data_IF_194862057876
#
_entry.id   IF_194862057876
#
_cell.length_a   1.000
_cell.length_b   1.000
_cell.length_c   1.000
_cell.angle_alpha   90.00
_cell.angle_beta   90.00
_cell.angle_gamma   90.00
#
_symmetry.space_group_name_H-M   'P 1'
#
loop_
_entity.id
_entity.type
_entity.pdbx_description
1 polymer ?
#
# COMPACT_ATOMS: atom_id res chain seq x y z
N UNK A 1 55.47 -60.79 2.23
CA UNK A 1 55.02 -59.85 3.46
C UNK A 1 54.11 -59.16 3.08
N UNK A 2 52.81 -58.99 3.12
CA UNK A 2 52.07 -59.45 4.03
C UNK A 2 51.97 -58.89 4.99
N UNK A 3 51.37 -58.32 6.30
CA UNK A 3 49.58 -58.02 5.80
C UNK A 3 49.17 -56.21 5.69
N UNK A 4 47.87 -56.10 6.00
CA UNK A 4 46.71 -56.41 6.50
C UNK A 4 45.45 -55.57 5.89
N UNK A 5 44.12 -55.82 6.60
CA UNK A 5 43.17 -55.42 6.44
C UNK A 5 43.37 -53.45 6.95
N UNK A 6 42.17 -52.87 6.83
CA UNK A 6 40.84 -52.85 7.17
C UNK A 6 39.46 -51.98 6.66
N UNK A 7 38.72 -52.38 6.23
CA UNK A 7 37.44 -51.53 5.66
C UNK A 7 36.78 -50.08 6.53
N UNK A 8 35.63 -49.26 6.08
CA UNK A 8 35.01 -48.76 6.00
C UNK A 8 34.90 -47.62 7.15
N UNK A 9 34.55 -46.62 7.11
CA UNK A 9 33.33 -46.10 7.70
C UNK A 9 32.94 -45.04 7.17
N UNK A 10 31.47 -44.90 6.47
CA UNK A 10 30.59 -44.27 6.26
C UNK A 10 30.53 -43.01 6.89
N UNK A 11 30.22 -42.09 5.87
CA UNK A 11 30.25 -40.44 6.83
C UNK A 11 28.87 -39.64 5.76
N UNK A 12 27.60 -40.31 5.63
CA UNK A 12 26.66 -40.04 4.66
C UNK A 12 25.78 -38.71 5.57
N UNK A 13 26.75 -37.84 5.95
CA UNK A 13 25.96 -36.91 7.04
C UNK A 13 25.10 -36.01 5.84
N UNK A 14 23.82 -36.21 5.79
CA UNK A 14 22.97 -35.48 5.17
C UNK A 14 22.49 -34.12 5.97
N UNK A 15 22.93 -33.22 5.54
CA UNK A 15 22.65 -31.71 6.02
C UNK A 15 21.25 -31.42 5.52
N UNK A 16 20.36 -31.96 6.89
CA UNK A 16 19.05 -31.53 6.44
C UNK A 16 19.00 -30.18 6.90
N UNK A 17 19.14 -29.08 5.81
CA UNK A 17 18.18 -27.96 5.65
C UNK A 17 16.87 -27.85 6.01
N UNK A 18 17.00 -27.32 7.93
CA UNK A 18 15.57 -27.01 8.08
C UNK A 18 15.31 -25.61 7.84
N UNK A 19 14.32 -25.83 6.37
CA UNK A 19 13.16 -24.75 6.54
C UNK A 19 12.00 -24.70 7.28
N UNK A 20 12.46 -23.90 8.02
CA UNK A 20 11.81 -23.09 8.77
C UNK A 20 11.17 -22.23 8.45
N UNK A 21 9.29 -22.52 7.97
CA UNK A 21 8.69 -22.12 7.34
C UNK A 21 8.02 -21.17 8.69
N UNK A 22 8.18 -20.66 9.20
CA UNK A 22 8.27 -19.76 10.47
C UNK A 22 7.21 -18.73 9.52
N UNK A 23 6.17 -18.57 9.53
CA UNK A 23 4.81 -18.41 8.92
C UNK A 23 4.53 -16.90 10.65
N UNK A 24 5.02 -15.79 10.28
CA UNK A 24 4.71 -14.80 11.76
C UNK A 24 3.24 -14.61 11.81
N UNK A 25 2.44 -15.08 12.33
CA UNK A 25 1.10 -14.69 12.80
C UNK A 25 1.01 -13.40 13.54
N UNK A 26 2.16 -12.54 13.94
CA UNK A 26 2.10 -11.13 14.37
C UNK A 26 1.57 -10.21 13.22
N UNK A 27 0.60 -9.76 12.89
CA UNK A 27 0.41 -8.41 11.59
C UNK A 27 0.08 -7.46 12.96
N UNK A 28 1.26 -6.79 13.06
CA UNK A 28 1.00 -5.45 13.82
C UNK A 28 0.08 -4.07 13.00
N UNK A 29 -0.69 -3.36 14.28
CA UNK A 29 -1.50 -2.76 13.64
C UNK A 29 -0.95 -1.12 12.63
N UNK A 30 -1.00 -1.85 10.97
CA UNK A 30 -0.96 -0.46 10.15
C UNK A 30 -1.31 0.48 10.19
N UNK A 31 -1.34 1.80 10.94
CA UNK A 31 -1.58 3.37 10.41
C UNK A 31 -0.21 3.27 9.68
N UNK A 32 -0.54 3.30 8.66
CA UNK A 32 1.31 3.94 7.69
C UNK A 32 1.15 5.71 7.82
N UNK A 33 2.69 5.25 7.94
CA UNK A 33 4.09 6.76 7.93
C UNK A 33 3.50 8.04 7.15
N UNK A 34 3.12 8.48 7.02
CA UNK A 34 2.95 9.82 6.05
C UNK A 34 4.21 10.68 5.81
N UNK A 35 5.09 10.33 4.84
CA UNK A 35 5.72 10.97 4.25
C UNK A 35 5.54 12.45 3.69
N UNK A 36 5.74 13.65 3.84
CA UNK A 36 6.11 15.02 3.47
C UNK A 36 7.08 15.09 2.55
N UNK A 37 7.75 14.45 2.41
CA UNK A 37 9.22 14.79 1.52
C UNK A 37 8.45 14.54 -0.33
N UNK A 38 9.39 14.49 -1.35
CA UNK A 38 9.18 13.74 -2.27
C UNK A 38 8.83 12.27 -2.19
N UNK A 39 8.40 11.11 -2.75
CA UNK A 39 8.49 9.80 -3.04
C UNK A 39 9.84 9.35 -3.83
N UNK A 40 10.91 9.12 -3.28
CA UNK A 40 12.29 8.36 -3.56
C UNK A 40 12.27 6.99 -3.69
N UNK A 41 11.96 6.85 -4.95
CA UNK A 41 11.84 5.25 -5.48
C UNK A 41 13.17 4.83 -4.86
N UNK A 42 13.19 3.83 -4.01
CA UNK A 42 14.73 3.12 -3.30
C UNK A 42 14.86 2.02 -4.35
N UNK A 43 16.72 2.00 -4.37
CA UNK A 43 17.03 0.88 -5.13
C UNK A 43 16.91 -0.35 -4.50
N UNK A 44 15.69 -1.48 -5.05
CA UNK A 44 15.30 -2.33 -4.77
C UNK A 44 16.34 -3.85 -4.76
N UNK A 45 16.82 -4.26 -4.16
CA UNK A 45 17.41 -5.54 -4.26
C UNK A 45 16.32 -6.87 -5.06
N UNK A 46 17.21 -7.47 -5.62
CA UNK A 46 16.76 -8.85 -6.19
C UNK A 46 15.42 -9.51 -5.40
N UNK A 47 16.25 -9.88 -4.03
CA UNK A 47 14.64 -10.51 -3.39
C UNK A 47 13.08 -9.65 -2.60
N UNK A 48 13.84 -8.38 -2.64
CA UNK A 48 12.67 -7.50 -2.11
C UNK A 48 11.81 -7.00 -3.35
N UNK A 49 12.25 -6.83 -4.95
CA UNK A 49 11.83 -6.69 -6.12
C UNK A 49 10.79 -8.09 -6.46
N UNK A 50 11.27 -9.35 -6.14
CA UNK A 50 10.48 -10.44 -5.84
C UNK A 50 9.25 -11.15 -5.54
N UNK A 51 9.97 -10.52 -3.97
CA UNK A 51 8.93 -10.15 -2.76
C UNK A 51 7.79 -9.61 -3.31
N UNK A 52 8.28 -8.04 -3.98
CA UNK A 52 6.74 -6.97 -4.39
C UNK A 52 6.06 -7.85 -5.33
N UNK A 53 6.85 -8.44 -6.57
CA UNK A 53 6.13 -8.71 -7.47
C UNK A 53 5.41 -10.40 -7.41
N UNK A 54 5.74 -10.55 -6.16
CA UNK A 54 4.43 -12.27 -5.67
C UNK A 54 3.75 -11.68 -5.24
N UNK A 55 3.65 -10.48 -4.66
CA UNK A 55 1.67 -10.12 -4.02
C UNK A 55 1.01 -10.23 -4.59
N UNK A 56 -0.58 -10.26 -4.32
CA UNK A 56 -1.57 -9.64 -5.20
C UNK A 56 -1.64 -8.72 -4.34
N UNK A 57 -2.62 -7.80 -5.42
CA UNK A 57 -3.32 -6.36 -5.13
C UNK A 57 -4.03 -6.34 -3.07
N UNK A 58 -4.70 -6.89 -2.82
CA UNK A 58 -5.37 -7.02 -1.66
C UNK A 58 -4.09 -7.11 -0.63
N UNK A 59 -2.91 -8.30 -1.35
CA UNK A 59 -2.05 -8.33 -0.20
C UNK A 59 -0.93 -6.75 -0.24
N UNK A 60 -0.67 -6.68 -1.35
CA UNK A 60 -0.09 -5.09 -1.28
C UNK A 60 -0.49 -3.93 -0.57
N UNK A 61 -1.67 -3.54 -1.11
CA UNK A 61 -2.91 -2.85 -0.21
C UNK A 61 -2.64 -2.92 1.33
N UNK A 62 -2.63 -4.40 1.78
CA UNK A 62 -2.47 -4.96 3.43
C UNK A 62 -0.85 -4.31 3.61
N UNK A 63 0.19 -4.10 3.16
CA UNK A 63 1.35 -4.09 3.14
C UNK A 63 1.81 -2.67 3.10
N UNK A 64 0.81 -1.79 2.40
CA UNK A 64 1.12 -0.48 2.41
C UNK A 64 1.62 0.49 3.74
N UNK A 65 2.89 0.48 4.12
CA UNK A 65 3.58 0.79 5.55
C UNK A 65 3.94 2.66 5.29
N UNK A 66 4.15 3.39 4.04
CA UNK A 66 4.34 4.26 3.83
C UNK A 66 3.01 5.08 2.91
N UNK A 67 2.93 6.58 3.15
CA UNK A 67 2.17 7.31 2.79
C UNK A 67 2.27 8.36 2.10
N UNK A 68 2.07 9.15 1.07
CA UNK A 68 2.77 10.41 0.25
C UNK A 68 1.76 11.58 0.41
N UNK A 69 1.78 13.23 0.23
CA UNK A 69 1.29 13.85 0.65
C UNK A 69 0.20 13.94 -1.21
N UNK A 70 -0.19 13.93 -1.62
CA UNK A 70 -1.48 14.35 -2.71
C UNK A 70 -0.82 15.36 -3.65
N UNK A 71 -0.46 15.37 -4.81
CA UNK A 71 0.22 16.63 -5.28
C UNK A 71 -0.98 17.34 -5.84
N UNK A 72 -0.89 18.95 -5.67
CA UNK A 72 -1.84 19.89 -5.39
C UNK A 72 -1.63 20.09 -7.12
N UNK A 73 -2.91 20.33 -8.05
CA UNK A 73 -2.99 20.61 -9.35
C UNK A 73 -3.71 21.84 -9.69
N UNK A 74 -4.49 22.52 -8.58
CA UNK A 74 -5.85 23.78 -8.84
C UNK A 74 -5.92 23.92 -7.58
N UNK A 75 -5.68 25.34 -7.18
CA UNK A 75 -6.77 25.91 -6.09
C UNK A 75 -7.76 26.30 -6.47
N UNK A 76 -8.98 26.08 -5.08
CA UNK A 76 -10.40 26.14 -5.30
C UNK A 76 -11.17 27.04 -4.21
N UNK A 77 -11.84 27.79 -4.62
CA UNK A 77 -12.39 28.79 -3.30
C UNK A 77 -13.17 27.91 -2.42
N UNK A 78 -12.95 28.17 -0.98
CA UNK A 78 -13.88 27.24 -0.30
C UNK A 78 -15.35 27.94 0.02
N UNK A 79 -15.76 29.85 -0.76
CA UNK A 79 -16.73 30.44 -0.74
C UNK A 79 -17.91 29.91 -1.48
N UNK A 80 -17.62 29.03 -2.62
CA UNK A 80 -18.28 28.63 -3.43
C UNK A 80 -19.03 27.25 -2.75
N UNK A 81 -18.38 26.72 -1.81
CA UNK A 81 -19.15 25.05 -1.27
C UNK A 81 -19.38 25.73 -0.27
N UNK A 82 -18.99 26.39 1.21
CA UNK A 82 -19.48 26.72 2.27
C UNK A 82 -19.46 27.68 2.80
N UNK A 83 -20.19 28.28 3.85
CA UNK A 83 -19.87 29.61 4.46
C UNK A 83 -18.99 29.12 5.71
N UNK A 84 -18.63 28.25 5.66
CA UNK A 84 -17.43 28.13 6.53
C UNK A 84 -16.17 28.12 5.68
N UNK A 85 -15.44 29.30 5.15
CA UNK A 85 -14.38 29.72 4.73
C UNK A 85 -12.96 29.45 5.70
N UNK A 86 -13.63 29.69 7.17
CA UNK A 86 -11.98 29.79 7.28
C UNK A 86 -11.24 28.15 7.89
N UNK A 87 -9.78 28.56 7.48
CA UNK A 87 -9.55 26.41 7.41
C UNK A 87 -8.81 26.53 8.62
N UNK A 88 -8.00 25.45 9.17
CA UNK A 88 -6.56 25.07 9.77
C UNK A 88 -5.43 24.83 8.91
N UNK A 89 -5.61 24.24 7.50
CA UNK A 89 -4.69 23.48 6.54
C UNK A 89 -4.64 25.06 5.81
N UNK A 90 -3.15 25.16 5.20
CA UNK A 90 -2.22 25.99 4.67
C UNK A 90 -2.66 25.72 3.66
N UNK A 91 -2.81 26.78 2.06
CA UNK A 91 -2.52 26.67 0.90
C UNK A 91 -1.85 25.88 0.49
N UNK A 92 -0.59 25.67 0.54
CA UNK A 92 0.06 24.47 0.28
C UNK A 92 0.00 23.21 0.47
N UNK A 93 -0.72 22.59 1.14
CA UNK A 93 -1.32 21.92 2.34
C UNK A 93 -2.40 21.11 1.67
N UNK A 94 -2.48 19.91 1.46
CA UNK A 94 -3.62 18.88 1.40
C UNK A 94 -5.26 19.08 2.00
N UNK A 95 -6.15 19.42 1.74
CA UNK A 95 -7.44 19.27 2.78
C UNK A 95 -7.48 17.99 2.93
N UNK A 96 -6.97 17.02 1.96
CA UNK A 96 -7.63 15.78 1.91
C UNK A 96 -6.72 15.12 1.44
N UNK A 97 -6.38 13.91 2.94
CA UNK A 97 -5.31 12.96 2.48
C UNK A 97 -5.98 11.67 1.94
N UNK A 98 -5.45 11.18 0.76
CA UNK A 98 -6.17 9.76 0.36
C UNK A 98 -5.39 8.57 0.99
N UNK A 99 -5.76 7.42 1.28
CA UNK A 99 -5.49 6.06 1.48
C UNK A 99 -5.76 4.96 0.38
N UNK A 100 -5.11 3.82 -0.58
CA UNK A 100 -3.48 4.12 -0.39
C UNK A 100 -3.64 5.23 -1.56
N UNK A 101 -1.96 5.73 -1.64
CA UNK A 101 -1.79 6.99 -2.08
C UNK A 101 -1.14 6.62 -3.63
N UNK A 102 -0.90 5.49 -3.55
CA UNK A 102 -0.92 5.09 -5.07
C UNK A 102 -2.06 3.63 -5.28
N UNK A 103 -2.72 3.20 -6.25
CA UNK A 103 -3.27 2.01 -6.40
C UNK A 103 -2.58 1.39 -7.49
N UNK A 104 -2.37 0.10 -7.26
CA UNK A 104 -1.97 -0.75 -8.36
C UNK A 104 -2.63 -1.98 -8.33
N UNK A 105 -3.07 -2.34 -9.46
CA UNK A 105 -3.62 -3.69 -9.50
C UNK A 105 -2.98 -4.76 -10.28
N UNK A 106 -2.02 -5.98 -9.17
CA UNK A 106 -1.12 -7.10 -9.72
C UNK A 106 -1.66 -8.37 -9.49
N UNK A 107 -1.18 -8.71 -10.69
CA UNK A 107 -1.67 -10.03 -10.45
C UNK A 107 -3.36 -9.90 -11.00
N UNK A 108 -3.46 -9.28 -12.51
CA UNK A 108 -4.85 -9.65 -13.01
C UNK A 108 -4.67 -10.34 -14.04
N UNK A 109 -6.13 -11.24 -14.08
CA UNK A 109 -5.84 -12.01 -14.64
C UNK A 109 -7.37 -11.95 -15.88
N UNK A 110 -7.43 -12.07 -16.72
CA UNK A 110 -8.70 -11.86 -18.13
C UNK A 110 -9.57 -12.30 -16.61
N UNK A 111 -10.88 -11.19 -17.35
CA UNK A 111 -12.69 -11.21 -16.94
C UNK A 111 -12.82 -11.54 -15.44
N UNK A 112 -11.75 -11.09 -14.69
CA UNK A 112 -11.59 -10.44 -13.35
C UNK A 112 -12.09 -9.22 -13.20
N UNK A 113 -12.77 -9.15 -11.88
CA UNK A 113 -13.14 -7.70 -11.39
C UNK A 113 -12.27 -7.50 -10.17
N UNK A 114 -11.26 -6.49 -9.95
CA UNK A 114 -10.62 -5.56 -9.07
C UNK A 114 -10.96 -5.10 -8.31
N UNK A 115 -11.72 -4.96 -6.64
CA UNK A 115 -12.04 -3.40 -6.33
C UNK A 115 -10.84 -3.30 -5.41
N UNK A 116 -11.00 -1.99 -4.76
CA UNK A 116 -9.47 -1.20 -3.92
C UNK A 116 -10.21 -0.21 -3.24
N UNK A 117 -9.95 -0.62 -2.34
CA UNK A 117 -10.92 0.90 -1.22
C UNK A 117 -10.29 2.19 -1.66
N UNK A 118 -10.62 3.20 -2.09
CA UNK A 118 -10.16 4.80 -1.82
C UNK A 118 -10.45 5.55 -0.43
N UNK A 119 -9.81 5.39 0.51
CA UNK A 119 -10.48 6.65 1.64
C UNK A 119 -10.08 7.99 1.36
N UNK A 120 -10.87 8.74 1.91
CA UNK A 120 -10.07 10.50 1.95
C UNK A 120 -10.22 11.11 3.32
N UNK A 121 -9.21 10.62 3.83
CA UNK A 121 -9.63 11.69 5.18
C UNK A 121 -9.16 13.30 5.25
N UNK A 122 -10.34 13.80 5.43
CA UNK A 122 -9.86 14.86 5.62
C UNK A 122 -8.89 15.77 7.07
N UNK A 123 -8.49 16.50 6.73
CA UNK A 123 -7.26 17.01 7.58
C UNK A 123 -7.39 18.75 8.38
N UNK A 124 -8.53 19.00 7.46
CA UNK A 124 -9.26 20.07 8.01
C UNK A 124 -10.33 20.08 9.22
N UNK A 125 -10.42 21.16 10.24
CA UNK A 125 -11.21 20.76 11.21
C UNK A 125 -12.94 20.90 11.00
N UNK A 126 -13.14 21.27 9.76
CA UNK A 126 -14.62 21.42 9.03
C UNK A 126 -15.10 20.24 8.24
N UNK A 127 -16.24 20.16 8.28
CA UNK A 127 -16.86 18.96 6.99
C UNK A 127 -16.30 19.39 5.50
N UNK A 128 -15.88 19.33 4.87
CA UNK A 128 -15.36 19.86 3.42
C UNK A 128 -16.47 18.37 2.90
N UNK A 129 -16.90 19.41 1.74
CA UNK A 129 -17.44 18.86 0.51
C UNK A 129 -15.74 18.05 -0.38
N UNK A 130 -16.45 17.01 -0.51
CA UNK A 130 -15.20 16.72 -2.12
C UNK A 130 -16.17 15.58 -3.02
N UNK A 131 -15.52 16.02 -4.45
CA UNK A 131 -16.12 15.53 -5.55
C UNK A 131 -14.78 14.73 -6.14
N UNK A 132 -14.97 13.20 -6.30
CA UNK A 132 -13.60 12.72 -6.79
C UNK A 132 -13.99 12.69 -8.70
N UNK A 133 -13.44 13.09 -9.38
CA UNK A 133 -13.55 12.55 -11.31
C UNK A 133 -11.93 11.71 -11.38
N UNK A 134 -12.34 11.04 -12.21
CA UNK A 134 -11.64 9.94 -12.83
C UNK A 134 -11.29 10.75 -14.53
N UNK A 135 -9.97 10.31 -14.86
CA UNK A 135 -9.90 10.27 -16.30
C UNK A 135 -10.66 8.88 -16.94
N UNK A 136 -10.59 9.79 -18.36
CA UNK A 136 -11.67 9.09 -19.44
C UNK A 136 -10.97 7.76 -19.91
N UNK A 137 -11.36 6.49 -19.61
CA UNK A 137 -10.97 5.31 -19.61
C UNK A 137 -11.92 4.40 -19.19
N UNK A 138 -11.57 3.02 -20.03
CA UNK A 138 -12.70 2.31 -20.15
C UNK A 138 -11.82 1.04 -19.13
N UNK A 139 -11.28 1.37 -18.22
CA UNK A 139 -10.66 -0.03 -17.46
C UNK A 139 -10.85 0.46 -15.92
N UNK A 140 -11.11 1.70 -15.87
CA UNK A 140 -11.67 1.91 -14.38
C UNK A 140 -12.68 2.32 -14.04
N UNK A 141 -13.29 2.66 -12.70
CA UNK A 141 -14.82 3.05 -12.79
C UNK A 141 -14.64 2.82 -11.07
N UNK A 142 -14.75 4.61 -10.92
CA UNK A 142 -15.11 4.91 -9.13
C UNK A 142 -16.39 4.48 -9.00
N UNK A 143 -16.50 3.76 -7.94
CA UNK A 143 -18.18 3.32 -6.71
C UNK A 143 -18.25 4.00 -5.46
N UNK A 144 -19.32 4.76 -5.31
CA UNK A 144 -19.24 5.34 -3.87
C UNK A 144 -19.98 4.44 -3.21
N UNK A 145 -19.89 3.85 -2.17
CA UNK A 145 -20.38 3.00 -1.31
C UNK A 145 -21.55 3.49 -0.30
N UNK A 146 -22.71 3.26 -0.05
CA UNK A 146 -23.67 3.76 0.58
C UNK A 146 -23.42 4.37 2.18
N UNK A 147 -22.52 4.01 2.50
CA UNK A 147 -21.86 4.73 3.94
C UNK A 147 -20.61 5.23 3.69
N UNK A 148 -20.33 5.98 2.43
CA UNK A 148 -18.83 6.49 2.02
C UNK A 148 -18.96 7.83 3.36
N UNK A 149 -19.61 8.26 3.61
CA UNK A 149 -19.63 9.20 4.62
C UNK A 149 -19.29 9.06 6.26
N UNK A 150 -19.04 8.24 6.39
CA UNK A 150 -18.19 7.61 7.93
C UNK A 150 -17.08 8.80 8.50
N UNK A 151 -18.07 9.56 9.51
CA UNK A 151 -17.28 10.51 10.53
C UNK A 151 -16.18 9.69 11.64
N UNK A 152 -14.79 9.96 10.90
CA UNK A 152 -13.63 9.18 12.29
C UNK A 152 -14.07 10.31 13.78
N UNK A 153 -13.66 9.26 14.67
CA UNK A 153 -13.43 10.03 15.35
C UNK A 153 -12.09 10.62 16.35
#
# INVERSE_FOLDING_TARGET
MLFDQKANMDTGGASVSLQTNYESKVTAPRNPTLIRGPKIEPKLTPSTFLKEMSLDTQQKLLCTREMYLPKIISLSDMAETSLQTTTKVDIDEPLFQPYPSDITFQKYEPFNTYEVPLLLRNNDKVARIVKVSQADTPYFTIVTPPNAYQKVA
#
